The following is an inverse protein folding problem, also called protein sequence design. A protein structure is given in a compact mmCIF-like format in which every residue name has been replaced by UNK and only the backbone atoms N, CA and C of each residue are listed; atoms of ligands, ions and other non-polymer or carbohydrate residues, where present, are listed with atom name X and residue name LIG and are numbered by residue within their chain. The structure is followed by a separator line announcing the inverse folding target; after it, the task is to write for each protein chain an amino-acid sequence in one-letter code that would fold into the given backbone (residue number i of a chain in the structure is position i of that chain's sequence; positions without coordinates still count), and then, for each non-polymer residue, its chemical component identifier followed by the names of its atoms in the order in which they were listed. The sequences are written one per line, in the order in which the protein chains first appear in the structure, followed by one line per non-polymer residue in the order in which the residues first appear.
data_IF_392123487124
#
_entry.id   IF_392123487124
#
_cell.length_a   1.000
_cell.length_b   1.000
_cell.length_c   1.000
_cell.angle_alpha   90.00
_cell.angle_beta   90.00
_cell.angle_gamma   90.00
#
_symmetry.space_group_name_H-M   'P 1'
#
loop_
_entity.id
_entity.type
_entity.pdbx_description
1 polymer ?
#
# COMPACT_ATOMS: atom_id res chain seq x y z
N UNK A 1 -23.76 5.01 -23.38
CA UNK A 1 -22.09 4.34 -23.41
C UNK A 1 -21.19 6.37 -23.15
N UNK A 2 -20.83 6.44 -21.93
CA UNK A 2 -20.59 7.53 -21.55
C UNK A 2 -19.25 7.37 -20.96
N UNK A 3 -18.10 7.72 -21.20
CA UNK A 3 -16.81 7.54 -20.31
C UNK A 3 -16.80 9.18 -19.72
N UNK A 4 -16.93 8.73 -18.41
CA UNK A 4 -16.60 10.06 -17.46
C UNK A 4 -14.99 10.31 -17.54
N UNK A 5 -14.45 11.08 -17.77
CA UNK A 5 -13.24 12.21 -17.86
C UNK A 5 -12.48 11.57 -16.74
N UNK A 6 -11.56 10.65 -17.35
CA UNK A 6 -10.21 10.37 -17.36
C UNK A 6 -9.29 11.49 -16.43
N UNK A 7 -9.46 11.94 -15.10
CA UNK A 7 -8.76 13.07 -14.74
C UNK A 7 -7.58 12.47 -14.05
N UNK A 8 -6.37 12.71 -15.39
CA UNK A 8 -4.98 11.83 -15.53
C UNK A 8 -5.26 10.03 -14.50
N UNK A 9 -4.72 9.68 -15.72
CA UNK A 9 -3.63 8.41 -15.87
C UNK A 9 -3.07 8.94 -14.93
N UNK A 10 -2.58 8.52 -13.22
CA UNK A 10 -1.43 9.09 -12.14
C UNK A 10 -0.33 8.40 -12.89
N UNK A 11 0.04 8.67 -14.00
CA UNK A 11 1.14 8.04 -14.45
C UNK A 11 2.77 7.94 -13.64
N UNK A 12 2.40 6.92 -13.29
CA UNK A 12 3.30 6.20 -12.70
C UNK A 12 2.95 4.92 -11.47
N UNK A 13 2.12 3.98 -11.39
CA UNK A 13 1.75 3.68 -10.38
C UNK A 13 2.97 2.88 -9.51
N UNK A 14 2.92 3.33 -8.18
CA UNK A 14 3.80 3.28 -7.01
C UNK A 14 3.47 3.38 -6.07
N UNK A 15 1.58 3.23 -5.59
CA UNK A 15 1.33 3.65 -4.39
C UNK A 15 2.05 2.35 -2.88
N UNK A 16 3.32 2.27 -2.98
CA UNK A 16 3.63 0.73 -2.38
C UNK A 16 4.80 1.90 -1.90
N UNK A 17 4.36 2.06 -0.66
CA UNK A 17 6.05 2.69 0.63
C UNK A 17 6.59 1.01 0.42
N UNK A 18 8.01 1.25 0.59
CA UNK A 18 8.62 0.39 0.98
C UNK A 18 9.39 0.73 2.68
N UNK A 19 9.06 0.09 3.64
CA UNK A 19 9.49 0.86 4.95
C UNK A 19 10.62 1.07 5.64
N UNK A 20 11.66 -0.05 5.06
CA UNK A 20 13.33 -0.63 5.44
C UNK A 20 14.21 -0.03 3.74
N UNK A 21 13.28 1.12 2.90
CA UNK A 21 14.24 1.52 1.61
C UNK A 21 15.11 2.61 2.43
N UNK A 22 16.42 2.28 2.13
CA UNK A 22 17.46 3.22 2.43
C UNK A 22 17.56 3.44 1.73
N UNK A 23 17.22 3.35 -0.11
CA UNK A 23 18.05 4.75 -1.20
C UNK A 23 16.81 5.20 -1.37
N UNK A 24 15.12 4.61 -1.30
CA UNK A 24 14.13 5.95 -1.44
C UNK A 24 13.68 5.85 0.08
N UNK A 25 13.15 7.09 0.89
CA UNK A 25 12.87 6.91 1.97
C UNK A 25 11.24 7.03 1.77
N UNK A 26 10.46 6.46 2.53
CA UNK A 26 9.16 6.18 2.60
C UNK A 26 8.65 7.45 2.93
N UNK A 27 8.98 8.04 3.74
CA UNK A 27 8.99 9.48 3.62
C UNK A 27 8.39 10.37 2.91
N UNK A 28 8.90 10.52 1.96
CA UNK A 28 8.87 10.93 0.90
C UNK A 28 6.94 10.09 0.09
N UNK A 29 7.23 9.23 -0.38
CA UNK A 29 5.85 9.00 -0.29
C UNK A 29 4.53 9.18 0.44
N UNK A 30 4.91 9.52 2.06
CA UNK A 30 3.95 9.35 2.41
C UNK A 30 3.27 10.79 2.62
N UNK A 31 4.44 11.34 2.19
CA UNK A 31 4.62 13.37 2.71
C UNK A 31 3.33 13.52 0.66
N UNK A 32 3.62 12.71 -0.13
CA UNK A 32 3.38 12.82 -1.51
C UNK A 32 1.56 12.62 -1.01
N UNK A 33 1.72 11.39 -0.61
CA UNK A 33 0.13 10.88 -0.24
C UNK A 33 -0.69 12.08 0.43
N UNK A 34 -0.02 12.61 1.59
CA UNK A 34 -0.89 13.81 2.16
C UNK A 34 -0.90 14.86 1.25
N UNK A 35 0.07 15.32 0.41
CA UNK A 35 -0.43 16.63 -0.45
C UNK A 35 -0.92 16.51 -1.15
N UNK A 36 -1.38 14.89 -1.96
CA UNK A 36 -2.29 14.54 -2.81
C UNK A 36 -3.85 14.67 -2.29
N UNK A 37 -3.93 14.32 -1.16
CA UNK A 37 -5.36 14.34 -0.15
C UNK A 37 -5.76 16.03 -0.37
N UNK A 38 -4.80 16.60 0.71
CA UNK A 38 -5.00 17.85 0.60
C UNK A 38 -5.51 18.68 -0.96
N UNK A 39 -4.96 18.63 -2.35
CA UNK A 39 -5.00 19.11 -2.99
C UNK A 39 -6.50 17.92 -3.96
N UNK A 40 -6.77 17.27 -3.77
CA UNK A 40 -7.91 16.08 -4.13
C UNK A 40 -9.11 16.49 -3.50
N UNK A 41 -9.55 17.44 -2.62
CA UNK A 41 -10.62 17.36 -1.82
C UNK A 41 -11.12 16.56 -0.40
N UNK A 42 -9.80 15.76 0.21
CA UNK A 42 -9.99 14.98 1.44
C UNK A 42 -9.68 13.66 0.93
N UNK A 43 -10.06 13.04 2.15
CA UNK A 43 -9.29 11.28 1.86
C UNK A 43 -10.65 10.88 0.85
N UNK A 44 -12.11 10.93 1.20
CA UNK A 44 -12.66 10.19 0.67
C UNK A 44 -12.53 10.41 -1.24
N UNK A 45 -12.47 11.87 -1.48
CA UNK A 45 -12.35 12.23 -2.80
C UNK A 45 -11.12 11.55 -3.50
N UNK A 46 -9.65 11.02 -2.84
CA UNK A 46 -8.77 10.82 -3.25
C UNK A 46 -8.67 9.10 -2.93
N UNK A 47 -9.53 8.56 -1.94
CA UNK A 47 -9.49 7.19 -2.25
C UNK A 47 -9.89 6.80 -3.24
N UNK A 48 -10.89 7.54 -4.16
CA UNK A 48 -11.09 6.85 -5.55
C UNK A 48 -10.66 6.75 -6.59
N UNK A 49 -9.44 7.05 -6.35
CA UNK A 49 -8.84 7.33 -7.82
C UNK A 49 -6.93 6.46 -6.93
N UNK A 50 -6.64 6.73 -6.15
CA UNK A 50 -5.49 6.82 -4.81
C UNK A 50 -5.28 6.12 -3.72
N UNK A 51 -4.94 5.41 -3.86
CA UNK A 51 -4.81 3.95 -2.42
C UNK A 51 -3.49 3.77 -2.33
N UNK A 52 -2.74 4.42 -0.95
CA UNK A 52 -1.55 3.82 -0.50
C UNK A 52 -1.13 2.01 0.15
N UNK A 53 -0.19 1.75 0.05
CA UNK A 53 -0.08 0.79 1.03
C UNK A 53 1.56 0.43 1.05
N UNK A 54 1.81 0.46 2.60
CA UNK A 54 3.16 0.44 2.97
C UNK A 54 3.35 -1.56 3.24
N UNK A 55 4.80 -1.77 3.05
CA UNK A 55 5.28 -3.18 3.11
C UNK A 55 6.57 -2.58 4.33
N UNK A 56 6.09 -2.89 5.30
CA UNK A 56 6.93 -3.16 5.97
C UNK A 56 8.09 -4.18 6.38
N UNK A 57 9.73 -3.82 6.39
CA UNK A 57 10.59 -4.78 6.43
C UNK A 57 10.90 -4.99 5.29
N UNK A 58 10.40 -4.14 3.98
CA UNK A 58 10.83 -4.80 2.45
C UNK A 58 11.79 -3.57 2.24
N UNK A 59 12.88 -4.35 1.86
CA UNK A 59 14.02 -2.76 1.34
C UNK A 59 13.47 -2.24 -0.59
N UNK A 60 14.29 -1.42 -0.59
CA UNK A 60 14.21 -0.57 -1.90
C UNK A 60 13.79 -1.23 -3.56
N UNK A 61 13.61 -2.14 -3.72
CA UNK A 61 13.09 -3.18 -4.90
C UNK A 61 12.56 -4.61 -4.46
N UNK A 62 12.72 -4.98 -3.02
CA UNK A 62 12.52 -6.39 -2.52
C UNK A 62 13.56 -6.55 -1.63
N UNK A 63 13.30 -8.05 -1.06
CA UNK A 63 14.31 -8.22 -0.29
C UNK A 63 14.21 -7.92 0.92
N UNK A 64 15.00 -8.30 2.09
CA UNK A 64 14.81 -8.36 3.58
C UNK A 64 13.94 -9.10 4.25
N UNK A 65 13.76 -8.80 4.92
CA UNK A 65 13.09 -9.68 6.39
C UNK A 65 11.36 -10.19 6.21
N UNK A 66 11.09 -9.32 5.16
CA UNK A 66 9.45 -9.27 5.52
C UNK A 66 8.94 -9.85 3.63
N UNK A 67 7.74 -10.39 4.01
CA UNK A 67 6.88 -11.04 2.37
C UNK A 67 7.24 -9.68 1.59
N UNK A 68 8.00 -9.68 0.48
CA UNK A 68 8.28 -8.65 -0.52
C UNK A 68 7.76 -8.42 -1.95
N UNK A 69 7.12 -9.89 -2.19
CA UNK A 69 6.17 -10.17 -3.33
C UNK A 69 4.36 -9.96 -3.58
N UNK A 70 4.16 -8.89 -4.16
CA UNK A 70 2.50 -8.49 -4.35
C UNK A 70 2.17 -8.41 -5.19
N UNK A 71 0.88 -9.21 -5.58
CA UNK A 71 0.55 -8.86 -7.09
C UNK A 71 -0.65 -7.70 -7.35
N UNK A 72 0.13 -6.66 -7.48
CA UNK A 72 0.02 -5.37 -7.72
C UNK A 72 -1.34 -4.70 -9.01
N UNK A 73 -0.78 -5.90 -10.01
CA UNK A 73 -1.08 -5.75 -11.60
C UNK A 73 -2.75 -6.08 -11.90
N UNK A 74 -3.03 -7.44 -11.21
CA UNK A 74 -4.29 -7.61 -11.18
C UNK A 74 -4.92 -7.11 -10.27
N UNK A 75 -4.60 -6.67 -9.02
CA UNK A 75 -5.50 -5.66 -8.46
C UNK A 75 -5.64 -4.33 -9.15
N UNK A 76 -4.93 -3.44 -9.97
CA UNK A 76 -4.88 -2.77 -10.64
C UNK A 76 -5.90 -2.81 -11.43
N UNK A 77 -5.81 -3.83 -12.34
CA UNK A 77 -6.70 -4.25 -13.69
C UNK A 77 -8.24 -4.70 -13.11
N UNK A 78 -8.27 -5.03 -12.09
CA UNK A 78 -9.95 -5.52 -11.40
C UNK A 78 -10.42 -4.01 -10.73
N UNK A 79 -9.53 -3.51 -10.48
CA UNK A 79 -10.15 -1.85 -9.92
C UNK A 79 -10.65 -0.95 -11.14
N UNK A 80 -9.59 -0.92 -12.28
CA UNK A 80 -10.47 0.15 -13.84
C UNK A 80 -11.31 -1.05 -14.44
N UNK A 81 -11.00 -2.10 -14.34
CA UNK A 81 -11.53 -2.55 -15.41
C UNK A 81 -13.06 -3.66 -14.58
N UNK A 82 -13.15 -3.51 -13.21
CA UNK A 82 -14.25 -4.28 -12.58
C UNK A 82 -14.76 -3.31 -11.06
N UNK A 83 -14.21 -2.15 -11.30
CA UNK A 83 -14.42 -1.50 -9.99
C UNK A 83 -14.32 -1.89 -8.97
N UNK A 84 -13.56 -2.84 -8.73
CA UNK A 84 -12.65 -3.81 -7.59
C UNK A 84 -11.86 -3.06 -7.17
N UNK A 85 -12.20 -2.22 -5.91
CA UNK A 85 -10.58 -1.63 -5.02
C UNK A 85 -10.15 -2.83 -4.02
N UNK A 86 -9.16 -2.43 -4.38
CA UNK A 86 -8.04 -3.76 -3.32
C UNK A 86 -8.37 -2.83 -1.90
N UNK A 87 -9.10 -3.25 -0.40
CA UNK A 87 -8.68 -2.65 0.32
C UNK A 87 -7.18 -3.52 1.20
N UNK A 88 -7.03 -4.35 0.93
CA UNK A 88 -5.57 -5.19 1.31
C UNK A 88 -5.00 -6.27 0.19
N UNK A 89 -3.58 -6.12 0.21
CA UNK A 89 -3.21 -6.68 -1.08
C UNK A 89 -2.31 -8.22 -0.22
N UNK A 90 -2.40 -9.56 -0.44
CA UNK A 90 -1.65 -10.67 0.20
C UNK A 90 -0.16 -10.26 -0.35
N UNK A 91 0.72 -9.93 0.50
CA UNK A 91 2.34 -10.14 0.20
C UNK A 91 2.94 -11.62 0.54
N UNK A 92 3.44 -12.07 -0.09
CA UNK A 92 4.21 -13.02 -0.07
C UNK A 92 5.76 -13.37 -0.25
N UNK A 93 6.85 -14.20 0.27
CA UNK A 93 7.88 -14.15 0.63
C UNK A 93 8.51 -15.97 0.01
N UNK A 94 8.70 -15.95 -1.18
CA UNK A 94 9.15 -16.72 -1.60
C UNK A 94 10.41 -17.21 -1.64
N UNK A 95 11.33 -18.84 -1.31
CA UNK A 95 12.24 -19.38 -1.42
C UNK A 95 12.51 -20.61 -2.20
N UNK A 96 13.48 -20.57 -2.96
CA UNK A 96 13.51 -22.03 -3.77
C UNK A 96 12.05 -22.14 -4.79
N UNK A 97 11.08 -21.15 -4.93
CA UNK A 97 9.77 -21.53 -5.58
C UNK A 97 8.47 -21.53 -4.99
N UNK A 98 8.99 -21.83 -3.59
CA UNK A 98 7.89 -21.87 -2.61
C UNK A 98 7.45 -20.64 -2.10
N UNK A 99 6.02 -20.59 -1.46
CA UNK A 99 5.78 -19.45 -0.74
C UNK A 99 6.29 -19.91 0.77
N UNK A 100 6.88 -19.19 1.69
CA UNK A 100 7.35 -19.47 2.76
C UNK A 100 6.57 -18.54 4.12
N UNK A 101 6.14 -17.67 3.47
CA UNK A 101 5.81 -16.73 4.51
C UNK A 101 4.30 -15.62 3.83
N UNK A 102 3.52 -15.48 4.29
CA UNK A 102 2.57 -14.25 3.31
C UNK A 102 2.08 -13.82 4.90
N UNK A 103 1.52 -12.09 4.39
CA UNK A 103 1.14 -11.44 5.55
C UNK A 103 -0.53 -10.52 4.59
N UNK A 104 -1.13 -10.53 4.94
CA UNK A 104 -1.84 -9.22 4.56
C UNK A 104 -1.34 -7.99 4.40
N UNK A 105 -1.45 -7.20 3.50
CA UNK A 105 -0.97 -5.82 3.92
C UNK A 105 -2.21 -4.71 3.57
N UNK A 106 -2.41 -3.51 4.73
CA UNK A 106 -4.12 -3.04 4.31
C UNK A 106 -3.12 -1.57 3.82
N UNK A 107 -4.79 -1.02 3.23
CA UNK A 107 -4.65 0.59 3.08
C UNK A 107 -3.92 1.07 4.09
N UNK A 108 -3.05 1.70 3.78
CA UNK A 108 -2.29 3.02 5.53
C UNK A 108 -3.40 4.11 5.21
N UNK A 109 -4.19 3.93 6.89
CA UNK A 109 -4.99 4.96 7.36
C UNK A 109 -4.36 5.82 7.78
N UNK A 110 -3.41 6.60 7.21
CA UNK A 110 -2.56 7.66 8.45
C UNK A 110 -3.67 8.70 7.85
N UNK A 111 -4.14 8.81 9.24
CA UNK A 111 -4.51 10.12 10.12
C UNK A 111 -3.91 10.73 10.69
N UNK A 112 -3.31 11.93 10.49
CA UNK A 112 -2.58 12.83 11.40
C UNK A 112 -3.14 12.55 13.04
N UNK A 113 -3.55 11.41 13.99
CA UNK A 113 -4.27 11.71 14.77
C UNK A 113 -3.83 10.71 15.82
N UNK A 114 -3.26 10.90 16.85
CA UNK A 114 -2.63 10.40 18.29
C UNK A 114 -3.16 9.13 18.52
N UNK A 115 -1.97 8.27 18.51
CA UNK A 115 -1.87 7.14 19.19
C UNK A 115 -1.09 5.69 18.09
N UNK A 116 0.29 6.02 18.19
CA UNK A 116 1.05 5.13 17.81
C UNK A 116 1.78 3.98 19.29
N UNK A 117 1.18 3.55 19.55
CA UNK A 117 1.28 2.71 20.68
C UNK A 117 2.86 1.70 20.09
N UNK A 118 3.75 1.58 20.66
CA UNK A 118 4.74 1.13 20.16
C UNK A 118 4.07 -0.31 19.89
N UNK A 119 5.57 -0.56 18.92
CA UNK A 119 5.31 -2.04 18.76
C UNK A 119 5.52 -3.07 19.22
N UNK A 120 5.00 -4.00 19.45
CA UNK A 120 5.50 -5.44 20.32
C UNK A 120 6.68 -6.39 19.82
N UNK A 121 7.42 -6.61 20.50
CA UNK A 121 8.50 -7.23 20.03
C UNK A 121 8.53 -8.58 19.94
N UNK A 122 7.63 -9.23 20.09
CA UNK A 122 6.98 -10.65 19.31
C UNK A 122 6.20 -10.44 18.27
N UNK A 123 7.01 -11.05 17.18
CA UNK A 123 6.04 -11.59 15.70
C UNK A 123 4.33 -11.86 15.63
N UNK A 124 3.51 -10.33 15.55
CA UNK A 124 2.28 -11.31 15.81
C UNK A 124 1.63 -12.54 14.85
N UNK A 125 0.88 -13.65 15.58
CA UNK A 125 0.59 -14.72 14.69
C UNK A 125 -0.47 -14.33 14.06
N UNK A 126 -1.13 -13.28 14.73
CA UNK A 126 -2.73 -12.84 13.97
C UNK A 126 -2.43 -11.40 12.96
N UNK A 127 -2.96 -11.25 12.31
CA UNK A 127 -2.63 -9.79 11.14
C UNK A 127 -4.27 -9.21 11.40
N UNK A 128 -4.78 -8.07 12.17
CA UNK A 128 -5.86 -7.40 12.23
C UNK A 128 -5.81 -6.16 11.84
N UNK A 129 -7.16 -5.68 10.96
CA UNK A 129 -7.11 -4.25 10.77
C UNK A 129 -7.95 -3.52 12.40
N UNK A 130 -7.03 -3.10 12.94
CA UNK A 130 -8.04 -1.75 14.01
C UNK A 130 -9.30 -0.75 13.05
N UNK A 131 -10.45 -1.07 13.86
CA UNK A 131 -11.86 -0.13 13.07
C UNK A 131 -11.03 1.30 13.70
#
# INVERSE_FOLDING_TARGET
MRVRSMAAIAEQARPVARWADRAISPYGTLAYRHALTERMGGQAATERFARLLVLPGVNHCGGGQAPDTIDALTSIVDWVERGTTPDRLVAMKTESGKTVRSRPVFRTRWSLGTTARAAPTTPPTSFRRTR
#
